data_IF_583831485646
#
_entry.id   IF_583831485646
#
_cell.length_a   1.000
_cell.length_b   1.000
_cell.length_c   1.000
_cell.angle_alpha   90.00
_cell.angle_beta   90.00
_cell.angle_gamma   90.00
#
_symmetry.space_group_name_H-M   'P 1'
#
loop_
_entity.id
_entity.type
_entity.pdbx_description
1 polymer ?
#
# COMPACT_ATOMS: atom_id res chain seq x y z
N UNK A 1 -10.71 0.42 0.93
CA UNK A 1 -10.93 0.44 2.00
C UNK A 1 -9.55 1.56 2.37
N UNK A 2 -9.23 2.51 2.70
CA UNK A 2 -7.69 3.12 2.32
C UNK A 2 -8.16 4.07 3.63
N UNK A 3 -7.59 3.14 5.15
CA UNK A 3 -7.32 4.09 6.39
C UNK A 3 -5.87 5.02 6.55
N UNK A 4 -6.32 6.32 6.26
CA UNK A 4 -5.22 7.17 6.07
C UNK A 4 -4.29 6.59 7.55
N UNK A 5 -2.91 6.21 7.54
CA UNK A 5 -1.87 6.09 8.22
C UNK A 5 -0.98 7.08 8.02
N UNK A 6 -0.70 7.70 9.18
CA UNK A 6 0.28 8.89 9.21
C UNK A 6 1.52 8.51 8.45
N UNK A 7 2.21 9.89 7.80
CA UNK A 7 3.38 9.30 6.99
C UNK A 7 4.52 9.62 7.83
N UNK A 8 4.52 8.11 8.93
CA UNK A 8 5.70 8.35 10.23
C UNK A 8 5.42 6.55 10.85
N UNK A 9 6.52 6.00 9.78
CA UNK A 9 7.14 4.81 10.30
C UNK A 9 8.41 4.53 10.71
N UNK A 10 8.55 3.31 11.01
CA UNK A 10 10.26 3.06 11.70
C UNK A 10 10.68 2.10 10.41
N UNK A 11 11.87 2.48 9.77
CA UNK A 11 12.32 1.77 9.06
C UNK A 11 12.82 0.76 9.75
N UNK A 12 12.00 -0.37 9.36
CA UNK A 12 12.33 -2.33 9.88
C UNK A 12 14.10 -2.66 9.97
N UNK A 13 14.04 -3.41 11.26
CA UNK A 13 15.24 -4.01 11.90
C UNK A 13 16.14 -4.94 10.60
N UNK A 14 14.83 -5.35 9.95
CA UNK A 14 15.61 -6.10 8.37
C UNK A 14 16.49 -5.39 7.59
N UNK A 15 15.38 -4.10 7.32
CA UNK A 15 16.18 -3.26 6.22
C UNK A 15 17.80 -3.17 6.93
N UNK A 16 18.15 -2.95 7.79
CA UNK A 16 19.49 -2.62 8.68
C UNK A 16 20.32 -3.63 8.60
N UNK A 17 19.78 -4.54 8.97
CA UNK A 17 20.54 -6.09 8.80
C UNK A 17 20.99 -6.63 7.35
N UNK A 18 20.06 -6.27 6.42
CA UNK A 18 19.91 -6.53 4.86
C UNK A 18 21.35 -5.35 4.76
N UNK A 19 21.16 -4.11 4.86
CA UNK A 19 22.36 -3.30 4.48
C UNK A 19 23.63 -4.48 4.78
N UNK A 20 23.66 -4.77 5.87
CA UNK A 20 25.03 -5.30 6.62
C UNK A 20 25.12 -6.61 5.76
N UNK A 21 24.60 -7.48 4.97
CA UNK A 21 24.54 -8.40 4.15
C UNK A 21 25.15 -8.24 3.09
N UNK A 22 25.14 -7.10 2.48
CA UNK A 22 25.19 -6.41 0.85
C UNK A 22 26.28 -5.83 1.50
N UNK A 23 27.46 -5.65 2.36
CA UNK A 23 28.50 -4.90 2.74
C UNK A 23 28.12 -3.33 2.84
N UNK A 24 26.91 -2.76 3.36
CA UNK A 24 26.63 -1.07 3.43
C UNK A 24 26.49 -1.09 4.88
N UNK A 25 27.14 0.55 5.44
CA UNK A 25 26.93 0.44 6.83
C UNK A 25 25.52 1.56 7.13
N UNK A 26 24.68 1.31 7.61
CA UNK A 26 23.89 2.51 8.12
C UNK A 26 24.15 3.70 8.30
N UNK A 27 25.26 4.24 8.79
CA UNK A 27 25.95 5.57 8.59
C UNK A 27 26.09 5.87 7.22
N UNK A 28 26.73 5.13 6.11
CA UNK A 28 26.89 5.45 4.45
C UNK A 28 25.56 6.08 4.06
N UNK A 29 24.64 4.31 4.14
CA UNK A 29 23.65 5.05 3.47
C UNK A 29 22.60 6.24 4.21
N UNK A 30 22.62 6.53 5.17
CA UNK A 30 22.02 7.90 5.94
C UNK A 30 22.59 8.96 5.70
N UNK A 31 23.93 8.90 5.48
CA UNK A 31 24.74 10.12 5.03
C UNK A 31 24.32 10.60 3.38
N UNK A 32 24.05 9.72 2.74
CA UNK A 32 24.16 9.44 0.95
C UNK A 32 22.53 9.98 1.26
N UNK A 33 21.52 9.42 1.77
CA UNK A 33 20.08 9.79 1.83
C UNK A 33 19.94 10.83 2.47
N UNK A 34 20.87 11.76 2.82
CA UNK A 34 21.01 13.30 3.53
C UNK A 34 19.77 13.12 5.05
N UNK A 35 20.38 12.20 5.47
CA UNK A 35 19.35 11.73 6.85
C UNK A 35 19.82 11.58 8.02
N UNK A 36 19.51 12.15 9.07
CA UNK A 36 20.08 11.92 10.44
C UNK A 36 20.40 10.55 10.72
N UNK A 37 21.97 10.29 11.71
CA UNK A 37 22.02 8.59 12.48
C UNK A 37 20.86 8.78 13.47
N UNK A 38 20.48 9.58 13.89
CA UNK A 38 19.25 9.16 14.67
C UNK A 38 18.21 8.48 13.91
N UNK A 39 17.86 8.15 12.71
CA UNK A 39 17.02 7.38 12.06
C UNK A 39 17.40 5.74 12.91
N UNK A 40 18.36 5.39 12.91
CA UNK A 40 19.00 4.40 13.22
C UNK A 40 19.07 4.25 14.56
N UNK A 41 19.68 4.91 15.24
CA UNK A 41 20.32 4.75 16.65
C UNK A 41 19.32 5.76 17.59
N UNK A 42 18.45 5.96 16.81
CA UNK A 42 17.30 7.55 17.93
C UNK A 42 16.33 6.50 18.27
N UNK A 43 15.85 7.28 19.56
CA UNK A 43 14.47 6.39 20.57
C UNK A 43 13.30 6.85 19.05
N UNK A 44 13.45 7.62 18.83
CA UNK A 44 12.24 7.83 17.23
C UNK A 44 12.50 7.61 16.07
N UNK A 45 13.01 6.17 15.94
CA UNK A 45 13.98 6.19 14.35
C UNK A 45 12.95 6.17 13.59
N UNK A 46 11.91 6.82 13.31
CA UNK A 46 10.83 7.57 12.61
C UNK A 46 11.38 8.05 11.08
N UNK A 47 10.76 7.40 10.17
CA UNK A 47 11.11 8.21 8.87
C UNK A 47 9.58 8.30 7.93
N UNK A 48 9.52 9.73 6.98
CA UNK A 48 8.17 9.06 6.08
C UNK A 48 8.40 8.74 4.45
N UNK A 49 7.38 8.39 4.13
CA UNK A 49 7.56 7.66 2.98
C UNK A 49 8.77 8.11 1.58
N UNK A 50 8.59 9.44 2.04
CA UNK A 50 9.96 10.03 1.01
C UNK A 50 11.66 9.78 1.53
N UNK A 51 11.53 9.95 2.50
CA UNK A 51 13.01 9.48 3.28
C UNK A 51 12.98 8.30 3.21
N UNK A 52 12.66 6.99 3.58
CA UNK A 52 12.80 5.56 3.25
C UNK A 52 12.83 5.22 1.84
N UNK A 53 11.91 5.99 0.49
CA UNK A 53 12.61 5.92 -0.77
C UNK A 53 13.83 6.71 -1.25
N UNK A 54 14.56 8.01 -0.29
CA UNK A 54 15.38 8.20 0.20
C UNK A 54 16.85 7.46 0.33
N UNK A 55 16.48 6.15 1.13
CA UNK A 55 17.03 5.43 1.81
C UNK A 55 17.41 4.33 0.58
N UNK A 56 16.38 4.24 0.03
CA UNK A 56 16.84 3.23 -0.82
C UNK A 56 17.27 3.43 -2.39
N UNK A 57 17.08 4.72 -2.47
CA UNK A 57 18.21 5.34 -3.62
C UNK A 57 19.56 5.40 -3.12
N UNK A 58 19.46 6.01 -2.03
CA UNK A 58 21.22 5.66 -1.50
C UNK A 58 21.99 4.16 -1.40
N UNK A 59 21.00 3.44 -1.40
CA UNK A 59 21.12 1.58 -1.38
C UNK A 59 21.86 1.34 -3.15
N UNK A 60 20.86 1.96 -3.74
CA UNK A 60 21.20 1.76 -5.29
C UNK A 60 22.59 2.41 -5.63
N UNK A 61 22.50 3.69 -5.34
CA UNK A 61 23.81 4.46 -5.58
C UNK A 61 25.06 3.39 -5.25
N UNK A 62 25.31 3.42 -3.75
CA UNK A 62 26.48 2.93 -3.08
C UNK A 62 26.74 1.67 -3.33
N UNK A 63 26.21 0.35 -3.37
CA UNK A 63 26.14 -0.70 -3.94
C UNK A 63 26.23 -0.65 -4.98
N UNK A 64 26.27 -0.15 -5.91
CA UNK A 64 26.22 0.04 -7.59
C UNK A 64 25.42 -1.71 -8.37
N UNK A 65 24.72 -1.95 -7.62
CA UNK A 65 24.52 -3.49 -7.86
C UNK A 65 22.91 -3.50 -8.28
N UNK A 66 22.43 -3.72 -9.05
CA UNK A 66 21.16 -3.92 -9.78
C UNK A 66 20.12 -5.14 -8.36
N UNK A 67 21.05 -6.01 -8.24
CA UNK A 67 20.43 -6.87 -7.80
C UNK A 67 20.38 -7.03 -6.04
N UNK A 68 20.64 -5.86 -5.48
CA UNK A 68 20.97 -5.20 -4.71
C UNK A 68 19.51 -5.22 -3.69
N UNK A 69 18.28 -5.07 -4.11
CA UNK A 69 16.92 -5.28 -3.61
C UNK A 69 16.52 -6.94 -3.00
N UNK A 70 17.26 -7.53 -4.32
CA UNK A 70 16.78 -9.38 -4.04
C UNK A 70 17.69 -9.45 -3.28
N UNK A 71 19.09 -9.41 -3.09
CA UNK A 71 20.13 -10.15 -1.93
C UNK A 71 19.73 -9.32 -0.42
N UNK A 72 19.31 -8.28 0.02
CA UNK A 72 18.77 -7.67 1.08
C UNK A 72 17.36 -8.51 1.24
N UNK A 73 16.37 -8.85 0.41
CA UNK A 73 15.57 -9.18 0.92
C UNK A 73 15.45 -10.69 1.13
N UNK A 74 16.14 -11.87 0.32
CA UNK A 74 16.59 -12.99 0.72
C UNK A 74 17.54 -13.70 1.65
N UNK A 75 18.45 -12.48 2.25
CA UNK A 75 18.69 -13.03 3.50
C UNK A 75 18.55 -12.80 4.65
N UNK A 76 17.43 -12.15 4.87
CA UNK A 76 16.85 -11.85 6.04
C UNK A 76 16.29 -13.19 6.72
N UNK A 77 16.27 -13.41 7.77
CA UNK A 77 15.65 -14.49 8.50
C UNK A 77 14.28 -13.85 9.48
N UNK A 78 13.40 -15.00 9.50
CA UNK A 78 12.21 -14.64 9.87
C UNK A 78 12.49 -13.90 11.37
N UNK A 79 13.07 -14.79 12.30
CA UNK A 79 13.29 -13.65 13.55
C UNK A 79 13.12 -12.17 13.39
N UNK A 80 14.15 -11.73 12.57
CA UNK A 80 14.42 -10.23 12.17
C UNK A 80 13.17 -9.72 11.69
N UNK A 81 11.91 -10.02 11.43
CA UNK A 81 11.07 -9.55 10.88
C UNK A 81 9.58 -8.67 11.96
N UNK A 82 8.89 -7.63 11.61
CA UNK A 82 8.06 -7.27 12.27
C UNK A 82 6.93 -8.30 12.98
N UNK A 83 6.36 -8.08 14.17
CA UNK A 83 5.52 -8.98 14.75
C UNK A 83 3.96 -9.31 13.42
N UNK A 84 3.65 -8.45 12.93
CA UNK A 84 2.70 -8.53 11.51
C UNK A 84 3.16 -9.31 10.31
N UNK A 85 4.23 -9.47 10.07
CA UNK A 85 5.11 -10.03 8.85
C UNK A 85 5.48 -11.58 9.57
N UNK A 86 5.63 -11.77 10.65
CA UNK A 86 6.05 -13.26 11.05
C UNK A 86 4.74 -13.89 11.78
N UNK A 87 3.30 -13.25 12.18
CA UNK A 87 2.14 -13.35 11.77
C UNK A 87 1.95 -14.75 10.24
N UNK A 88 1.99 -13.61 9.29
CA UNK A 88 2.21 -14.30 8.47
C UNK A 88 2.95 -15.54 7.83
N UNK A 89 4.31 -15.66 8.36
CA UNK A 89 4.59 -16.58 8.40
C UNK A 89 4.50 -18.25 9.12
N UNK A 90 3.93 -18.01 10.07
CA UNK A 90 2.92 -19.25 11.13
C UNK A 90 1.35 -19.07 10.32
N UNK A 91 1.12 -18.44 9.25
CA UNK A 91 -0.32 -18.55 8.69
C UNK A 91 -0.31 -20.24 8.33
N UNK A 92 -1.69 -20.45 8.41
CA UNK A 92 -2.02 -21.99 7.99
C UNK A 92 -1.59 -22.05 6.40
N UNK A 93 -1.76 -21.30 5.92
CA UNK A 93 -1.62 -21.40 3.73
C UNK A 93 -0.80 -20.56 3.53
N UNK A 94 -0.84 -20.51 2.30
CA UNK A 94 -0.26 -19.45 1.68
C UNK A 94 -1.34 -18.16 1.30
N UNK A 95 -2.44 -18.36 1.07
CA UNK A 95 -3.37 -17.53 1.09
C UNK A 95 -3.84 -16.93 2.62
N UNK A 96 -3.91 -17.38 3.54
CA UNK A 96 -3.66 -16.95 4.37
C UNK A 96 -2.68 -16.08 5.08
N UNK A 97 -1.43 -16.75 5.13
CA UNK A 97 -0.04 -15.51 4.93
C UNK A 97 -0.63 -14.55 4.37
N UNK A 98 -0.80 -14.05 2.60
CA UNK A 98 -0.79 -13.27 1.90
C UNK A 98 -2.29 -12.20 2.75
N UNK A 99 -3.23 -12.93 2.85
CA UNK A 99 -4.07 -11.84 3.86
C UNK A 99 -3.76 -11.21 5.14
N UNK A 100 -3.74 -11.92 5.79
CA UNK A 100 -2.30 -11.31 7.24
C UNK A 100 -1.29 -10.26 6.59
N UNK A 101 -0.38 -10.57 6.07
CA UNK A 101 0.05 -9.36 5.10
C UNK A 101 -0.79 -8.26 4.62
N UNK A 102 -1.78 -8.19 4.01
CA UNK A 102 -2.54 -7.11 3.75
C UNK A 102 -3.35 -6.68 4.74
N UNK A 103 -4.03 -7.38 5.50
CA UNK A 103 -4.51 -6.78 6.73
C UNK A 103 -3.60 -5.89 7.57
N UNK A 104 -2.34 -6.23 7.80
CA UNK A 104 -1.16 -5.71 8.88
C UNK A 104 -0.36 -5.04 7.82
N UNK A 105 -0.36 -4.67 6.96
CA UNK A 105 0.93 -4.33 6.34
C UNK A 105 0.90 -2.59 6.81
N UNK A 106 0.06 -1.91 7.25
CA UNK A 106 -0.18 -1.01 7.73
C UNK A 106 0.34 -0.10 9.13
N UNK A 107 0.40 -1.39 9.41
CA UNK A 107 1.10 -1.86 10.91
C UNK A 107 2.98 -1.55 11.08
N UNK A 108 3.43 -1.91 9.40
CA UNK A 108 5.10 -1.60 9.43
C UNK A 108 4.96 -0.72 8.66
N UNK A 109 4.16 -0.33 7.66
CA UNK A 109 4.55 0.83 7.09
C UNK A 109 3.06 1.68 6.26
N UNK A 110 3.10 2.69 5.48
CA UNK A 110 1.91 3.30 4.98
C UNK A 110 1.83 2.56 3.55
N UNK A 111 1.65 1.78 3.57
CA UNK A 111 2.11 1.20 2.37
C UNK A 111 0.15 -0.13 2.47
N UNK A 112 -0.56 -0.57 1.16
CA UNK A 112 -1.79 -0.96 0.83
C UNK A 112 -1.09 -2.45 -0.02
N UNK A 113 -1.70 -3.66 0.45
CA UNK A 113 -1.43 -4.91 -0.59
C UNK A 113 -2.71 -4.95 -1.38
N UNK A 114 -2.81 -4.60 -2.45
CA UNK A 114 -4.22 -5.40 -3.32
C UNK A 114 -3.82 -6.27 -3.82
N UNK A 115 -4.61 -7.39 -3.59
CA UNK A 115 -4.60 -8.89 -4.12
C UNK A 115 -5.85 -9.35 -4.41
N UNK A 116 -5.76 -9.24 -5.98
CA UNK A 116 -6.78 -9.65 -6.53
C UNK A 116 -6.72 -11.42 -6.63
N UNK A 117 -7.61 -12.57 -6.20
CA UNK A 117 -7.55 -13.86 -6.60
C UNK A 117 -8.38 -13.94 -7.81
N UNK A 118 -7.94 -14.83 -9.05
CA UNK A 118 -8.81 -15.33 -10.33
C UNK A 118 -8.65 -17.30 -10.01
N UNK A 119 -9.34 -17.77 -10.99
CA UNK A 119 -8.98 -19.01 -11.01
C UNK A 119 -7.96 -19.33 -11.15
N UNK A 120 -6.92 -18.98 -11.58
CA UNK A 120 -5.32 -19.08 -12.17
C UNK A 120 -4.14 -18.27 -11.64
N UNK A 121 -4.81 -17.33 -11.48
CA UNK A 121 -3.75 -16.52 -10.34
C UNK A 121 -4.07 -14.96 -9.71
N UNK A 122 -2.90 -15.41 -8.93
CA UNK A 122 -3.10 -13.94 -7.50
C UNK A 122 -1.99 -12.81 -8.10
N UNK A 123 -2.71 -11.95 -8.39
CA UNK A 123 -1.99 -10.27 -8.21
C UNK A 123 -1.60 -10.07 -7.07
N UNK A 124 -0.70 -9.59 -6.42
CA UNK A 124 -0.20 -8.91 -5.36
C UNK A 124 0.08 -7.15 -6.36
N UNK A 125 -0.37 -6.33 -5.77
CA UNK A 125 -0.02 -5.16 -6.08
C UNK A 125 0.26 -4.29 -5.27
N UNK A 126 1.79 -3.52 -4.17
CA UNK A 126 1.63 -2.67 -3.44
C UNK A 126 1.24 -1.48 -3.61
N UNK A 127 0.68 -0.57 -2.96
CA UNK A 127 0.29 0.72 -3.70
C UNK A 127 1.02 1.71 -1.90
N UNK A 128 1.28 2.61 -2.18
CA UNK A 128 2.47 3.46 -1.03
C UNK A 128 1.21 5.01 -0.92
N UNK A 129 0.74 4.76 0.39
CA UNK A 129 -0.11 5.96 0.53
C UNK A 129 0.04 7.47 0.08
N UNK A 130 1.18 7.55 0.53
CA UNK A 130 2.07 8.89 0.64
C UNK A 130 3.36 9.42 -0.55
N UNK A 131 3.18 8.03 -1.27
CA UNK A 131 4.05 8.39 -2.29
C UNK A 131 3.58 9.29 -3.39
N UNK A 132 4.71 10.09 -3.26
CA UNK A 132 4.73 11.44 -4.28
C UNK A 132 5.53 11.37 -6.29
N UNK A 133 6.10 10.33 -6.15
CA UNK A 133 7.21 10.09 -6.68
C UNK A 133 7.54 8.26 -7.09
N UNK A 134 7.66 7.77 -8.14
CA UNK A 134 7.59 6.07 -8.53
C UNK A 134 7.97 5.77 -7.38
N UNK A 135 7.85 4.08 -7.19
CA UNK A 135 8.81 3.66 -5.79
C UNK A 135 10.12 3.25 -6.69
N UNK A 136 11.33 3.34 -5.32
CA UNK A 136 12.39 2.79 -6.11
C UNK A 136 12.74 1.75 -6.36
N UNK A 137 13.26 0.96 -7.79
CA UNK A 137 13.55 0.40 -8.29
C UNK A 137 13.84 -0.92 -7.10
N UNK A 138 14.84 -0.54 -6.33
CA UNK A 138 15.33 -1.82 -5.14
C UNK A 138 14.14 -2.51 -4.78
N UNK A 139 13.45 -1.42 -4.07
CA UNK A 139 12.57 -1.53 -3.08
C UNK A 139 11.33 -2.09 -3.12
N UNK A 140 10.74 -1.89 -5.02
CA UNK A 140 10.02 -3.02 -5.55
C UNK A 140 10.35 -4.82 -5.54
N UNK A 141 11.75 -4.56 -5.76
CA UNK A 141 11.97 -5.67 -5.68
C UNK A 141 12.07 -6.85 -4.86
N UNK A 142 12.50 -5.78 -3.46
CA UNK A 142 12.58 -6.23 -2.62
C UNK A 142 11.60 -6.94 -1.79
N UNK A 143 10.62 -5.66 -2.13
CA UNK A 143 9.68 -6.38 -1.93
C UNK A 143 8.33 -7.91 -2.24
N UNK A 144 8.45 -7.66 -3.64
CA UNK A 144 8.39 -8.89 -4.63
C UNK A 144 9.05 -10.26 -4.24
N UNK A 145 10.18 -9.95 -3.94
CA UNK A 145 10.82 -10.95 -2.94
C UNK A 145 10.06 -11.92 -1.50
N UNK A 146 10.03 -10.67 -0.90
CA UNK A 146 9.67 -11.18 0.31
C UNK A 146 8.54 -11.87 0.10
N UNK A 147 7.67 -11.67 -0.79
CA UNK A 147 6.23 -11.91 -0.89
C UNK A 147 6.77 -13.85 -1.49
N UNK A 148 7.30 -14.18 -2.77
CA UNK A 148 8.10 -15.48 -2.79
C UNK A 148 8.54 -15.71 -1.63
N UNK A 149 9.57 -15.41 -0.97
CA UNK A 149 10.09 -15.85 -0.12
C UNK A 149 9.18 -16.40 1.25
N UNK A 150 8.11 -15.55 1.59
CA UNK A 150 7.36 -16.18 2.18
C UNK A 150 6.47 -17.14 1.90
N UNK A 151 6.06 -17.59 0.64
CA UNK A 151 5.61 -18.61 0.27
C UNK A 151 6.38 -19.84 0.30
N UNK A 152 7.94 -19.96 -0.11
CA UNK A 152 9.07 -20.72 -0.66
C UNK A 152 8.96 -21.48 0.92
N UNK A 153 9.32 -20.34 1.96
CA UNK A 153 9.65 -20.75 3.55
C UNK A 153 8.34 -21.16 4.15
N UNK A 154 7.22 -20.99 3.89
CA UNK A 154 6.09 -21.40 4.00
C UNK A 154 5.99 -23.01 3.98
N UNK A 155 5.63 -23.15 2.60
CA UNK A 155 5.31 -24.29 2.16
C UNK A 155 6.30 -25.63 2.11
N UNK A 156 7.71 -24.69 2.32
CA UNK A 156 8.66 -25.39 1.85
C UNK A 156 8.85 -25.91 0.15
N UNK A 157 8.39 -25.65 -0.86
CA UNK A 157 8.21 -25.33 -2.01
C UNK A 157 8.95 -24.50 -2.66
N UNK A 158 9.28 -24.91 -3.84
CA UNK A 158 9.99 -23.73 -5.03
C UNK A 158 8.68 -23.05 -5.23
N UNK A 159 8.07 -21.57 -4.95
CA UNK A 159 7.13 -20.90 -5.40
C UNK A 159 7.76 -20.24 -6.48
N UNK A 160 7.37 -20.05 -7.62
CA UNK A 160 7.80 -18.89 -8.71
C UNK A 160 6.52 -18.30 -9.26
N UNK A 161 6.91 -17.32 -9.65
CA UNK A 161 5.89 -15.77 -10.53
C UNK A 161 5.38 -16.77 -11.80
N UNK A 162 4.07 -16.44 -11.96
CA UNK A 162 3.52 -16.91 -13.15
C UNK A 162 4.11 -15.38 -14.46
N UNK A 163 4.15 -14.36 -13.96
CA UNK A 163 4.84 -13.19 -14.57
C UNK A 163 5.47 -12.04 -13.59
N UNK A 164 5.99 -11.29 -13.58
CA UNK A 164 6.68 -9.69 -12.91
C UNK A 164 6.02 -9.10 -13.77
N UNK A 165 5.33 -7.73 -13.83
CA UNK A 165 5.00 -6.18 -14.50
C UNK A 165 6.23 -5.25 -13.60
N UNK A 166 6.71 -4.16 -14.59
CA UNK A 166 7.85 -3.40 -13.97
C UNK A 166 7.18 -2.05 -14.74
N UNK A 167 7.06 -1.43 -13.74
CA UNK A 167 7.32 0.21 -14.28
C UNK A 167 7.73 0.90 -15.50
N UNK A 168 9.50 0.15 -14.00
CA UNK A 168 10.62 1.02 -14.93
C UNK A 168 10.88 0.15 -16.42
N UNK A 169 11.78 1.02 -17.04
CA UNK A 169 12.56 0.29 -18.16
C UNK A 169 13.36 -0.98 -17.95
N UNK A 170 13.78 -1.68 -18.91
CA UNK A 170 14.53 -2.79 -18.98
C UNK A 170 15.72 -2.24 -18.67
N UNK A 171 16.35 -2.86 -17.42
CA UNK A 171 17.53 -2.65 -17.48
C UNK A 171 18.75 -4.79 -17.45
N UNK A 172 19.68 -4.51 -18.44
CA UNK A 172 19.87 -5.49 -18.98
C UNK A 172 20.18 -6.08 -17.94
N UNK A 173 20.18 -6.99 -17.15
CA UNK A 173 19.99 -8.09 -16.01
C UNK A 173 18.99 -8.82 -15.77
N UNK A 174 19.81 -10.29 -16.44
CA UNK A 174 19.09 -11.63 -16.32
C UNK A 174 18.85 -12.14 -15.10
N UNK A 175 19.04 -11.23 -13.85
CA UNK A 175 19.22 -11.67 -12.24
C UNK A 175 17.52 -12.11 -11.89
N UNK A 176 16.38 -11.01 -12.48
CA UNK A 176 15.20 -10.93 -11.93
C UNK A 176 14.36 -12.32 -12.70
N UNK A 177 14.62 -12.62 -14.14
CA UNK A 177 14.45 -14.05 -14.32
C UNK A 177 15.23 -15.40 -13.84
N UNK A 178 16.50 -15.04 -13.51
CA UNK A 178 16.81 -16.26 -12.64
C UNK A 178 16.04 -16.48 -11.42
N UNK A 179 15.95 -15.37 -10.53
CA UNK A 179 14.68 -15.28 -9.60
C UNK A 179 13.56 -16.13 -9.62
N UNK A 180 12.60 -15.17 -10.19
CA UNK A 180 11.18 -15.24 -10.87
C UNK A 180 11.37 -16.70 -11.41
N UNK A 181 12.34 -17.13 -11.78
CA UNK A 181 11.37 -18.29 -12.74
C UNK A 181 10.15 -18.22 -13.69
N UNK A 182 9.85 -16.47 -14.10
CA UNK A 182 8.51 -16.24 -14.57
C UNK A 182 8.71 -15.13 -15.52
N UNK A 183 8.21 -14.47 -16.54
CA UNK A 183 9.00 -13.43 -17.72
C UNK A 183 8.51 -12.49 -16.83
N UNK A 184 9.53 -11.22 -17.37
CA UNK A 184 9.20 -10.26 -16.84
C UNK A 184 8.58 -9.19 -17.52
N UNK A 185 7.72 -8.33 -17.19
CA UNK A 185 7.35 -7.30 -18.03
C UNK A 185 8.09 -5.78 -17.95
N UNK A 186 9.05 -5.33 -18.37
CA UNK A 186 9.20 -3.78 -18.39
C UNK A 186 8.43 -2.59 -18.76
N UNK A 187 8.46 -1.82 -18.10
CA UNK A 187 7.17 -0.60 -19.00
C UNK A 187 5.99 -0.99 -18.56
N UNK A 188 5.49 -1.82 -17.68
CA UNK A 188 4.24 -2.18 -17.54
C UNK A 188 3.73 -0.75 -16.61
N UNK A 189 2.35 -0.87 -16.99
CA UNK A 189 1.49 0.13 -15.83
C UNK A 189 1.44 0.39 -14.83
N UNK A 190 2.05 -0.82 -13.83
CA UNK A 190 1.98 -1.36 -12.70
C UNK A 190 2.80 -2.15 -12.23
N UNK A 191 3.52 -1.89 -10.87
CA UNK A 191 4.43 -2.73 -10.39
C UNK A 191 3.82 -4.20 -9.50
N UNK A 192 3.53 -5.46 -10.27
CA UNK A 192 2.93 -6.27 -9.40
C UNK A 192 3.55 -7.67 -9.76
N UNK A 193 3.37 -8.25 -9.00
CA UNK A 193 4.09 -9.75 -8.83
C UNK A 193 2.38 -10.50 -8.79
N UNK A 194 2.31 -11.52 -9.76
CA UNK A 194 1.48 -12.64 -10.23
C UNK A 194 1.97 -13.79 -10.10
N UNK A 195 0.84 -14.63 -9.17
CA UNK A 195 1.25 -16.05 -8.79
C UNK A 195 0.61 -17.09 -9.25
N UNK A 196 0.68 -18.15 -9.07
CA UNK A 196 -0.19 -19.31 -9.86
C UNK A 196 -0.89 -19.63 -8.32
N UNK A 197 -2.17 -19.13 -8.81
CA UNK A 197 -3.15 -19.27 -7.38
C UNK A 197 -3.21 -20.80 -6.98
N UNK A 198 -2.72 -21.84 -7.77
CA UNK A 198 -2.61 -22.89 -7.00
C UNK A 198 -2.00 -23.13 -5.96
N UNK A 199 -0.81 -22.05 -6.13
CA UNK A 199 0.26 -21.88 -4.87
C UNK A 199 -0.61 -21.75 -3.65
N UNK A 200 -1.77 -20.80 -3.53
CA UNK A 200 -2.27 -20.57 -2.40
C UNK A 200 -2.86 -21.52 -1.71
N UNK A 201 -2.98 -22.17 -1.87
CA UNK A 201 -3.80 -23.70 -1.34
C UNK A 201 -2.68 -24.79 -0.66
N UNK A 202 -1.61 -24.40 -0.63
CA UNK A 202 -0.58 -24.98 0.11
C UNK A 202 -0.18 -24.62 1.18
N UNK A 203 -0.35 -26.06 2.48
CA UNK A 203 -0.19 -25.57 3.46
C UNK A 203 1.09 -25.16 4.18
N UNK A 204 1.32 -24.45 4.89
CA UNK A 204 2.62 -23.78 5.28
C UNK A 204 2.98 -25.10 6.74
N UNK A 205 4.30 -25.07 6.26
CA UNK A 205 4.77 -26.49 6.81
C UNK A 205 5.01 -25.73 8.88
N UNK A 206 5.10 -24.44 8.55
CA UNK A 206 5.55 -23.09 9.82
C UNK A 206 4.41 -23.31 10.62
N UNK A 207 3.02 -23.36 9.96
CA UNK A 207 2.00 -23.34 10.94
C UNK A 207 1.81 -23.45 12.75
N UNK A 208 1.62 -22.16 13.39
CA UNK A 208 1.28 -22.21 14.48
C UNK A 208 0.19 -21.50 15.02
N UNK A 209 -0.48 -22.44 15.29
CA UNK A 209 -1.94 -22.10 15.92
C UNK A 209 -1.94 -20.96 17.08
N UNK A 210 -0.99 -21.68 18.20
CA UNK A 210 -0.97 -20.99 19.70
C UNK A 210 -0.13 -19.64 19.33
N UNK A 211 1.18 -19.42 18.70
CA UNK A 211 1.63 -18.68 18.24
C UNK A 211 0.46 -17.66 17.71
N UNK A 212 -0.14 -17.95 16.34
CA UNK A 212 -1.59 -17.04 15.81
C UNK A 212 -2.18 -16.61 16.82
N UNK A 213 -3.09 -16.90 17.87
CA UNK A 213 -3.71 -17.07 19.02
C UNK A 213 -3.53 -15.71 19.96
N UNK A 214 -1.61 -15.82 20.31
CA UNK A 214 -1.02 -14.66 20.98
C UNK A 214 -0.79 -13.69 20.03
N UNK A 215 -0.45 -13.43 19.06
CA UNK A 215 0.00 -12.28 18.15
C UNK A 215 -1.20 -11.60 17.50
N UNK A 216 -2.65 -12.08 17.38
CA UNK A 216 -3.68 -11.73 17.23
C UNK A 216 -4.50 -10.52 17.61
N UNK A 217 -4.55 -10.52 18.80
CA UNK A 217 -5.13 -9.56 20.19
C UNK A 217 -4.14 -8.79 19.40
N UNK A 218 -2.60 -8.68 19.95
CA UNK A 218 -1.80 -7.95 20.01
C UNK A 218 -2.22 -6.93 18.43
N UNK A 219 -1.88 -7.26 17.50
CA UNK A 219 -2.10 -7.11 15.76
C UNK A 219 -2.81 -5.94 16.03
N UNK A 220 -4.39 -6.58 16.08
CA UNK A 220 -6.11 -5.99 15.99
C UNK A 220 -5.42 -4.50 16.87
N UNK A 221 -5.09 -4.71 18.52
CA UNK A 221 -4.90 -4.07 19.23
C UNK A 221 -4.34 -2.67 18.66
N UNK A 222 -3.04 -3.05 17.96
CA UNK A 222 -1.94 -1.95 17.16
C UNK A 222 -2.69 -1.57 16.65
N UNK A 223 -3.44 -2.09 15.87
CA UNK A 223 -4.04 -1.84 14.20
C UNK A 223 -5.22 -0.51 14.61
N UNK A 224 -5.89 -0.62 15.63
CA UNK A 224 -7.21 0.21 16.11
C UNK A 224 -6.46 1.29 16.96
N UNK A 225 -5.48 1.20 17.83
CA UNK A 225 -4.33 2.40 18.37
C UNK A 225 -4.24 3.22 16.58
N UNK A 226 -3.27 2.43 15.61
CA UNK A 226 -2.68 3.76 15.02
C UNK A 226 -4.10 3.73 14.10
N UNK A 227 -5.23 3.12 13.82
CA UNK A 227 -6.20 4.18 13.35
C UNK A 227 -7.27 5.46 14.55
N UNK A 228 -7.03 5.10 15.66
CA UNK A 228 -7.16 5.70 16.24
C UNK A 228 -6.47 7.33 16.72
N UNK A 229 -5.10 7.21 15.96
CA UNK A 229 -3.81 8.19 16.00
C UNK A 229 -3.66 8.84 14.58
N UNK A 230 -4.72 8.02 13.77
CA UNK A 230 -4.83 9.20 12.36
C UNK A 230 -5.67 10.32 12.56
N UNK A 231 -5.50 11.58 11.76
CA UNK A 231 -5.99 13.14 11.70
C UNK A 231 -7.75 12.49 12.02
N UNK A 232 -7.84 13.68 12.97
CA UNK A 232 -9.72 13.57 12.85
C UNK A 232 -10.50 13.46 11.31
N UNK A 233 -9.10 14.47 10.43
CA UNK A 233 -9.78 14.89 9.04
C UNK A 233 -10.17 13.43 8.44
N UNK A 234 -8.92 12.40 8.39
CA UNK A 234 -8.75 11.48 7.77
C UNK A 234 -9.80 10.72 8.38
N UNK A 235 -10.04 10.21 9.84
CA UNK A 235 -11.24 9.17 10.32
C UNK A 235 -12.41 10.13 9.28
N UNK A 236 -12.75 11.24 9.51
CA UNK A 236 -14.03 11.85 8.37
C UNK A 236 -13.96 11.21 7.22
N UNK A 237 -12.92 11.20 6.54
CA UNK A 237 -12.44 11.20 5.29
C UNK A 237 -13.04 9.21 5.01
N UNK A 238 -12.71 9.12 5.98
CA UNK A 238 -12.57 7.59 5.72
C UNK A 238 -14.61 7.00 5.79
N UNK A 239 -15.04 7.73 7.08
CA UNK A 239 -16.41 7.44 7.22
C UNK A 239 -17.13 7.96 6.00
N UNK A 240 -16.59 9.22 5.48
CA UNK A 240 -17.62 10.01 4.28
C UNK A 240 -17.41 8.82 3.52
N UNK A 241 -16.57 8.03 2.92
CA UNK A 241 -16.08 7.64 1.77
C UNK A 241 -17.33 5.88 1.65
N UNK A 242 -17.95 6.01 3.16
CA UNK A 242 -18.45 4.93 3.33
C UNK A 242 -19.75 5.47 3.40
N UNK A 243 -20.51 6.31 3.75
CA UNK A 243 -21.96 6.74 4.15
C UNK A 243 -22.26 7.48 2.57
N UNK A 244 -21.16 7.61 1.47
CA UNK A 244 -21.68 8.55 0.36
C UNK A 244 -22.30 7.73 -0.50
N UNK A 245 -22.45 6.50 -0.53
CA UNK A 245 -23.00 4.92 -1.46
C UNK A 245 -24.70 5.50 -1.58
N UNK A 246 -25.34 6.59 -2.46
CA UNK A 246 -26.47 6.86 -2.28
C UNK A 246 -27.07 7.90 -1.70
N UNK A 247 -26.20 8.56 -0.71
CA UNK A 247 -26.70 9.62 0.42
C UNK A 247 -25.37 10.97 0.45
N UNK A 248 -26.61 11.71 0.93
CA UNK A 248 -25.37 13.12 1.25
C UNK A 248 -25.50 13.09 2.87
N UNK A 249 -24.23 12.53 3.28
CA UNK A 249 -23.60 12.38 4.47
C UNK A 249 -23.68 13.86 5.37
N UNK A 250 -24.24 13.96 6.56
CA UNK A 250 -24.39 15.05 7.57
C UNK A 250 -23.22 14.87 8.32
N UNK A 251 -22.69 15.88 8.82
CA UNK A 251 -21.38 15.62 9.83
C UNK A 251 -22.35 15.05 11.15
N UNK A 252 -23.74 15.32 11.51
CA UNK A 252 -24.16 14.61 12.69
C UNK A 252 -23.81 12.87 12.20
N UNK A 253 -24.44 12.62 11.23
CA UNK A 253 -23.86 11.09 11.34
C UNK A 253 -22.63 10.58 11.31
N UNK A 254 -21.64 11.16 10.69
CA UNK A 254 -20.35 10.78 11.14
C UNK A 254 -19.81 11.46 12.54
N UNK A 255 -20.24 12.55 13.35
CA UNK A 255 -19.74 12.24 14.60
C UNK A 255 -20.18 11.39 15.25
N UNK A 256 -21.37 10.58 14.85
CA UNK A 256 -22.10 9.78 15.76
C UNK A 256 -21.32 8.29 15.33
N UNK A 257 -20.46 8.37 14.70
CA UNK A 257 -19.80 6.92 14.20
C UNK A 257 -18.12 6.81 15.07
N UNK A 258 -18.22 8.38 15.25
CA UNK A 258 -16.70 8.59 16.23
C UNK A 258 -17.45 8.64 17.87
N UNK A 259 -18.36 8.65 17.68
CA UNK A 259 -18.55 8.64 19.46
C UNK A 259 -18.51 9.89 19.79
N UNK A 260 -18.57 11.36 18.58
CA UNK A 260 -18.27 12.86 18.99
C UNK A 260 -19.53 13.26 18.55
N UNK A 261 -19.85 14.45 19.59
CA UNK A 261 -20.88 15.70 19.65
C UNK A 261 -20.76 16.33 17.98
N UNK A 262 -21.56 16.64 17.58
CA UNK A 262 -20.97 17.48 15.95
C UNK A 262 -20.04 18.73 16.17
N UNK A 263 -20.19 19.93 17.43
CA UNK A 263 -19.75 20.34 17.91
C UNK A 263 -17.83 20.23 18.41
N UNK A 264 -18.01 18.95 18.87
CA UNK A 264 -16.68 18.41 19.09
C UNK A 264 -15.68 18.27 18.08
N UNK A 265 -16.75 17.32 17.24
CA UNK A 265 -16.16 16.75 15.73
C UNK A 265 -16.13 18.26 14.91
N UNK A 266 -16.44 19.45 14.53
CA UNK A 266 -16.21 20.70 13.41
C UNK A 266 -15.54 21.09 14.74
N UNK A 267 -14.67 21.06 15.44
CA UNK A 267 -13.53 21.84 16.30
C UNK A 267 -12.52 20.77 16.02
N UNK A 268 -12.48 19.89 15.91
CA UNK A 268 -11.28 19.01 15.70
C UNK A 268 -10.71 18.99 14.39
N UNK A 269 -11.80 19.35 13.20
CA UNK A 269 -11.67 19.10 11.88
C UNK A 269 -11.11 20.40 11.81
N UNK A 270 -11.56 21.96 12.12
CA UNK A 270 -11.09 22.92 12.33
C UNK A 270 -8.89 22.90 12.67
N UNK A 271 -9.26 22.43 14.09
CA UNK A 271 -7.95 22.36 14.82
C UNK A 271 -7.09 21.49 13.94
N UNK A 272 -7.24 20.79 12.83
CA UNK A 272 -6.23 19.86 11.73
C UNK A 272 -6.37 20.34 10.63
N UNK A 273 -6.72 21.60 10.46
CA UNK A 273 -6.82 22.45 9.68
C UNK A 273 -7.68 22.87 7.99
N UNK A 274 -8.38 21.72 8.53
CA UNK A 274 -9.62 21.66 7.38
C UNK A 274 -11.43 22.03 7.63
N UNK A 275 -12.47 21.85 6.92
CA UNK A 275 -13.56 22.02 7.12
C UNK A 275 -14.24 20.73 6.60
N UNK A 276 -15.61 20.26 7.16
CA UNK A 276 -16.12 19.27 6.80
C UNK A 276 -16.61 19.18 5.21
N UNK A 277 -16.99 20.35 5.45
CA UNK A 277 -17.57 20.76 3.46
C UNK A 277 -16.41 20.59 2.79
N UNK A 278 -14.88 20.71 2.96
CA UNK A 278 -13.43 20.52 1.94
C UNK A 278 -13.68 18.71 2.14
N UNK A 279 -13.56 18.53 3.06
CA UNK A 279 -13.27 16.88 3.42
C UNK A 279 -14.26 16.18 2.93
N UNK A 280 -15.50 16.59 2.35
CA UNK A 280 -16.85 16.03 1.76
C UNK A 280 -16.02 16.50 -0.08
N UNK A 281 -16.19 17.29 0.06
CA UNK A 281 -15.41 17.62 -1.41
C UNK A 281 -14.44 16.67 -2.11
N UNK A 282 -12.87 16.46 -1.27
CA UNK A 282 -12.09 15.77 -1.78
C UNK A 282 -12.34 14.55 -1.54
N UNK A 283 -13.30 13.86 -0.82
CA UNK A 283 -13.55 12.19 -1.08
C UNK A 283 -14.50 11.96 -2.14
N UNK A 284 -15.34 13.17 -2.38
CA UNK A 284 -16.17 13.14 -3.72
C UNK A 284 -15.11 13.24 -5.14
N UNK A 285 -14.06 14.25 -5.00
CA UNK A 285 -13.34 13.95 -5.97
C UNK A 285 -12.40 12.79 -6.17
N UNK A 286 -11.65 12.25 -5.22
CA UNK A 286 -11.56 10.81 -5.11
C UNK A 286 -12.23 9.56 -5.38
N UNK A 287 -13.37 9.59 -5.00
CA UNK A 287 -14.35 8.17 -5.73
C UNK A 287 -14.74 8.98 -6.62
N UNK A 288 -14.81 10.13 -7.65
CA UNK A 288 -15.36 10.72 -9.24
C UNK A 288 -14.19 9.84 -9.93
N UNK A 289 -12.77 10.25 -9.51
CA UNK A 289 -12.03 9.57 -10.40
C UNK A 289 -11.72 8.10 -10.46
N UNK A 290 -11.92 7.61 -9.03
CA UNK A 290 -12.07 5.99 -8.97
C UNK A 290 -13.13 4.93 -9.87
N UNK A 291 -14.35 6.05 -9.65
CA UNK A 291 -16.17 5.41 -11.05
C UNK A 291 -15.84 5.76 -12.16
N UNK A 292 -15.49 6.63 -12.53
CA UNK A 292 -15.46 7.11 -14.02
C UNK A 292 -14.10 6.22 -14.45
N UNK A 293 -12.94 5.69 -13.97
CA UNK A 293 -12.20 4.81 -14.33
C UNK A 293 -12.81 3.16 -14.79
N UNK A 294 -14.16 3.63 -14.56
CA UNK A 294 -14.82 1.85 -14.27
C UNK A 294 -15.67 1.81 -15.50
N UNK A 295 -15.31 1.17 -16.83
CA UNK A 295 -15.72 1.62 -18.01
C UNK A 295 -17.42 1.42 -17.92
N UNK A 296 -17.84 0.39 -17.15
CA UNK A 296 -19.32 -0.42 -16.86
C UNK A 296 -20.07 0.53 -15.92
N UNK A 297 -19.28 1.25 -15.40
CA UNK A 297 -20.34 2.44 -14.80
C UNK A 297 -21.11 3.25 -15.31
N UNK A 298 -21.98 4.13 -15.30
CA UNK A 298 -22.51 5.13 -16.07
C UNK A 298 -22.41 6.35 -15.57
N UNK A 299 -22.10 7.28 -15.87
CA UNK A 299 -22.30 9.05 -15.52
C UNK A 299 -23.19 9.43 -14.41
N UNK A 300 -24.63 8.64 -14.47
CA UNK A 300 -25.47 9.14 -13.78
C UNK A 300 -25.58 8.38 -12.56
N UNK A 301 -25.48 7.22 -12.68
CA UNK A 301 -24.66 6.29 -11.21
C UNK A 301 -23.83 6.82 -10.73
N UNK A 302 -22.40 7.32 -11.29
CA UNK A 302 -21.45 7.64 -10.54
C UNK A 302 -21.80 9.12 -9.84
N UNK A 303 -22.49 10.08 -10.50
CA UNK A 303 -23.41 11.23 -9.80
C UNK A 303 -24.03 10.09 -8.28
N UNK A 304 -25.15 9.57 -8.48
CA UNK A 304 -25.78 8.94 -7.45
C UNK A 304 -25.21 8.49 -6.15
N UNK A 305 -24.11 7.79 -6.45
CA UNK A 305 -22.86 7.48 -5.76
C UNK A 305 -22.28 8.33 -4.92
N UNK A 306 -21.73 9.52 -6.02
CA UNK A 306 -21.14 10.76 -4.94
C UNK A 306 -22.45 11.70 -4.03
N UNK A 307 -23.84 10.91 -4.06
CA UNK A 307 -24.46 11.60 -3.39
C UNK A 307 -25.28 12.89 -3.88
N UNK A 308 -24.97 12.85 -5.44
CA UNK A 308 -25.49 13.93 -5.96
C UNK A 308 -27.07 14.08 -5.88
N UNK A 309 -28.00 14.89 -6.06
CA UNK A 309 -29.58 14.25 -6.68
C UNK A 309 -29.70 14.35 -7.97
N UNK A 310 -28.93 14.61 -8.81
CA UNK A 310 -28.64 14.53 -10.15
C UNK A 310 -27.68 14.86 -11.09
N UNK A 311 -27.56 14.40 -12.18
CA UNK A 311 -26.81 14.44 -13.13
C UNK A 311 -26.05 15.72 -13.27
N UNK A 312 -27.02 16.72 -13.36
CA UNK A 312 -26.17 18.08 -13.50
C UNK A 312 -25.71 18.83 -12.76
N UNK A 313 -26.15 18.89 -11.41
CA UNK A 313 -25.55 19.12 -10.45
C UNK A 313 -24.20 18.35 -9.78
N UNK A 314 -23.91 17.58 -10.73
CA UNK A 314 -22.93 16.32 -10.57
C UNK A 314 -21.50 17.13 -11.76
N UNK A 315 -22.18 17.05 -13.00
CA UNK A 315 -21.50 17.78 -13.82
C UNK A 315 -21.22 19.50 -13.32
N UNK A 316 -21.68 20.31 -13.34
CA UNK A 316 -21.44 21.32 -12.90
C UNK A 316 -20.46 21.40 -11.51
N UNK A 317 -20.53 20.75 -10.52
CA UNK A 317 -19.50 20.52 -9.18
C UNK A 317 -17.89 19.73 -10.29
N UNK A 318 -18.06 18.94 -11.02
CA UNK A 318 -16.92 17.96 -11.69
C UNK A 318 -16.40 19.38 -12.19
N UNK A 319 -17.00 19.93 -12.82
CA UNK A 319 -16.17 20.59 -14.01
C UNK A 319 -15.93 22.07 -13.12
N UNK A 320 -15.90 22.20 -12.11
CA UNK A 320 -15.50 23.06 -11.40
C UNK A 320 -14.20 22.70 -10.30
N UNK A 321 -14.27 21.67 -10.12
CA UNK A 321 -13.20 20.86 -9.46
C UNK A 321 -11.80 20.67 -10.96
N UNK A 322 -12.40 20.04 -11.92
CA UNK A 322 -11.09 19.15 -12.90
C UNK A 322 -10.50 20.11 -14.35
N UNK A 323 -11.66 21.50 -14.18
CA UNK A 323 -11.65 22.46 -15.35
C UNK A 323 -12.33 21.78 -16.98
N UNK A 324 -12.85 20.15 -16.89
CA UNK A 324 -13.24 19.33 -17.92
C UNK A 324 -14.69 18.79 -17.21
N UNK A 325 -15.43 18.08 -18.21
CA UNK A 325 -16.40 17.09 -17.81
C UNK A 325 -15.88 15.99 -17.70
N UNK A 326 -16.99 15.17 -16.61
CA UNK A 326 -16.89 13.91 -16.33
C UNK A 326 -16.83 13.01 -17.81
N UNK A 327 -17.75 13.04 -18.97
CA UNK A 327 -17.68 12.36 -20.16
C UNK A 327 -16.34 12.73 -21.12
N UNK A 328 -15.98 13.94 -20.55
CA UNK A 328 -14.79 14.11 -21.48
C UNK A 328 -13.30 13.53 -20.64
N UNK A 329 -13.46 13.63 -19.62
CA UNK A 329 -12.42 12.67 -18.77
C UNK A 329 -12.31 11.33 -18.93
N UNK A 330 -13.53 10.60 -18.93
CA UNK A 330 -13.48 9.24 -19.30
C UNK A 330 -13.30 8.55 -20.89
N UNK A 331 -13.49 9.82 -21.35
CA UNK A 331 -13.13 9.52 -23.04
C UNK A 331 -11.68 10.21 -23.24
N UNK A 332 -11.32 10.84 -22.68
CA UNK A 332 -9.49 10.92 -22.57
C UNK A 332 -8.95 9.60 -22.04
N UNK A 333 -9.42 9.11 -20.74
CA UNK A 333 -8.80 7.57 -20.07
C UNK A 333 -9.43 6.30 -21.07
N UNK A 334 -10.33 6.41 -21.91
CA UNK A 334 -10.77 5.14 -23.11
C UNK A 334 -9.65 5.76 -24.13
N UNK A 335 -8.99 6.70 -24.44
CA UNK A 335 -7.97 7.18 -25.52
C UNK A 335 -6.56 6.77 -25.28
N UNK A 336 -6.53 6.44 -23.85
CA UNK A 336 -4.88 6.50 -23.61
C UNK A 336 -4.89 4.85 -23.20
N UNK A 337 -6.21 4.46 -22.89
CA UNK A 337 -5.98 2.75 -23.00
C UNK A 337 -6.02 1.80 -24.57
N UNK A 338 -6.63 2.44 -25.38
CA UNK A 338 -6.79 2.34 -27.21
C UNK A 338 -5.23 2.31 -27.63
N UNK A 339 -4.35 3.28 -27.18
CA UNK A 339 -2.90 3.63 -27.82
C UNK A 339 -2.15 2.61 -27.54
N UNK A 340 -2.27 1.70 -26.10
CA UNK A 340 -1.21 0.66 -26.45
C UNK A 340 -1.79 -0.41 -26.27
#
# INVERSE_FOLDING_TARGET
MTVHVPDRFKAANAFWIGLGKIGLTPAAVLSQARLPLTVYDGKKNLVTTAQFFALWRAVGELSADPAAGLKIATQIEVGNRTPSTMAAYYARDYRDALTRLARFKQLCSPEDLHIKVSKDECVIEPVWLHAQEETPPLLTDAAFVSFVELGRRGTGHWVTAKRVELKRSAEATGFHEAYFKGPITFGARRNALVLHATDLDRPFLTYNAELLDMLNPQLERALEERRAQSSISEQVKWILKRLLAGSRPEIAAVARELGLSDRTLQRRIIDDGATFRQLLLEVRQELAHEYLNRPEMDVTEVAFLLGYEDSNSFYRAFRTWEGTTPSQLRAALRRSETRQ
#
